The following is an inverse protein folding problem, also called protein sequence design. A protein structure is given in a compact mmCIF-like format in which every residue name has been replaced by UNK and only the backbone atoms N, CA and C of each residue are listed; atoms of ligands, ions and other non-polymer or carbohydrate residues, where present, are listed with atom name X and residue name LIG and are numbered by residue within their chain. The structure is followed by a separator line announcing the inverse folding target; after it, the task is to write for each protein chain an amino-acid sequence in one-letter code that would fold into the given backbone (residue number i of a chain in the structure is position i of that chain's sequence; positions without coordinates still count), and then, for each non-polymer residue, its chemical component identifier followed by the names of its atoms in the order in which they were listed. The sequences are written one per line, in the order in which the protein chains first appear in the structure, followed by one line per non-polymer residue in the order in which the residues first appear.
data_IF_174074813967
#
_entry.id   IF_174074813967
#
_cell.length_a   1.000
_cell.length_b   1.000
_cell.length_c   1.000
_cell.angle_alpha   90.00
_cell.angle_beta   90.00
_cell.angle_gamma   90.00
#
_symmetry.space_group_name_H-M   'P 1'
#
loop_
_entity.id
_entity.type
_entity.pdbx_description
1 polymer ?
#
# COMPACT_ATOMS: atom_id res chain seq x y z
N UNK A 1 -21.03 -21.08 0.05
CA UNK A 1 -19.69 -22.01 -0.93
C UNK A 1 -18.65 -20.84 -1.00
N UNK A 2 -17.36 -21.81 -0.28
CA UNK A 2 -16.36 -21.22 -0.29
C UNK A 2 -15.55 -20.62 -1.88
N UNK A 3 -15.47 -18.88 -2.43
CA UNK A 3 -14.98 -18.59 -3.32
C UNK A 3 -13.44 -18.95 -3.18
N UNK A 4 -13.39 -19.41 -4.93
CA UNK A 4 -11.86 -19.95 -5.44
C UNK A 4 -11.02 -18.38 -4.77
N UNK A 5 -9.85 -18.91 -4.72
CA UNK A 5 -8.47 -17.50 -3.69
C UNK A 5 -7.69 -17.31 -4.41
N UNK A 6 -7.31 -18.52 -5.54
CA UNK A 6 -6.18 -17.85 -6.49
C UNK A 6 -6.18 -16.63 -6.94
N UNK A 7 -4.96 -15.85 -7.30
CA UNK A 7 -4.82 -14.80 -7.28
C UNK A 7 -4.58 -14.45 -8.59
N UNK A 8 -5.79 -14.71 -9.84
CA UNK A 8 -5.78 -14.49 -11.30
C UNK A 8 -5.44 -13.24 -12.01
N UNK A 9 -6.14 -11.97 -11.17
CA UNK A 9 -4.89 -11.24 -12.34
C UNK A 9 -4.59 -9.73 -11.21
N UNK A 10 -3.36 -9.11 -11.52
CA UNK A 10 -2.75 -7.91 -10.66
C UNK A 10 -2.80 -7.43 -11.68
N UNK A 11 -3.09 -5.80 -11.54
CA UNK A 11 -2.70 -4.57 -12.28
C UNK A 11 -2.74 -3.72 -11.75
N UNK A 12 -1.19 -2.87 -12.14
CA UNK A 12 -0.93 -1.48 -11.76
C UNK A 12 -1.23 -0.29 -12.39
N UNK A 13 -1.83 0.60 -11.84
CA UNK A 13 -1.48 2.11 -12.28
C UNK A 13 -1.47 3.22 -11.57
N UNK A 14 -1.45 4.12 -12.44
CA UNK A 14 -0.82 5.52 -11.73
C UNK A 14 -2.41 6.38 -11.68
N UNK A 15 -2.28 6.94 -10.15
CA UNK A 15 -3.10 7.59 -9.54
C UNK A 15 -2.31 8.78 -8.77
N UNK A 16 -3.00 10.31 -8.24
CA UNK A 16 -2.70 11.14 -7.86
C UNK A 16 -2.89 10.67 -6.37
N UNK A 17 -1.66 11.37 -5.49
CA UNK A 17 -2.09 11.64 -4.00
C UNK A 17 -2.63 12.74 -3.93
N UNK A 18 -2.67 13.60 -2.52
CA UNK A 18 -3.65 14.50 -2.26
C UNK A 18 -3.01 15.58 -2.14
N UNK A 19 -2.05 15.76 -2.32
CA UNK A 19 -0.98 16.72 -3.24
C UNK A 19 -0.61 16.94 -4.51
N UNK A 20 -1.09 16.13 -5.17
CA UNK A 20 -1.33 16.10 -6.78
C UNK A 20 -0.20 15.46 -7.33
N UNK A 21 0.33 14.11 -6.51
CA UNK A 21 1.58 13.57 -6.84
C UNK A 21 1.37 12.23 -7.49
N UNK A 22 1.81 11.44 -8.48
CA UNK A 22 1.62 10.28 -9.13
C UNK A 22 1.60 9.35 -7.41
N UNK A 23 1.23 8.62 -7.64
CA UNK A 23 1.22 7.13 -6.94
C UNK A 23 1.05 5.78 -7.46
N UNK A 24 1.06 4.84 -7.00
CA UNK A 24 0.62 3.61 -7.29
C UNK A 24 -0.61 3.09 -6.66
N UNK A 25 -1.88 2.93 -7.64
CA UNK A 25 -2.90 1.92 -7.31
C UNK A 25 -2.93 0.67 -7.92
N UNK A 26 -2.88 -0.54 -7.15
CA UNK A 26 -3.07 -1.82 -7.86
C UNK A 26 -4.82 -2.47 -7.33
N UNK A 27 -4.90 -3.40 -8.07
CA UNK A 27 -5.92 -3.68 -8.07
C UNK A 27 -5.58 -5.52 -8.22
N UNK A 28 -6.62 -6.08 -7.30
CA UNK A 28 -5.89 -8.42 -7.64
C UNK A 28 -7.54 -8.27 -7.43
N UNK A 29 -7.16 -9.46 -8.60
CA UNK A 29 -8.66 -10.22 -8.50
C UNK A 29 -8.71 -11.69 -8.36
N UNK A 30 -9.06 -12.41 -7.81
CA UNK A 30 -9.59 -13.76 -7.52
C UNK A 30 -10.34 -14.77 -8.35
N UNK A 31 -9.82 -15.87 -8.38
CA UNK A 31 -10.54 -16.79 -9.30
C UNK A 31 -11.87 -17.05 -8.83
N UNK A 32 -12.39 -16.43 -7.80
CA UNK A 32 -13.81 -16.99 -7.00
C UNK A 32 -14.31 -15.48 -7.59
N UNK A 33 -14.07 -14.53 -8.17
CA UNK A 33 -14.73 -12.84 -8.70
C UNK A 33 -14.38 -12.19 -7.74
N UNK A 34 -13.74 -12.03 -6.51
CA UNK A 34 -13.86 -11.24 -5.53
C UNK A 34 -12.57 -10.21 -5.72
N UNK A 35 -12.48 -8.95 -5.66
CA UNK A 35 -11.69 -7.84 -6.35
C UNK A 35 -11.22 -7.09 -5.14
N UNK A 36 -10.09 -6.48 -4.78
CA UNK A 36 -9.60 -5.48 -4.02
C UNK A 36 -8.88 -4.88 -4.79
N UNK A 37 -8.56 -3.53 -4.06
CA UNK A 37 -8.03 -2.26 -4.48
C UNK A 37 -7.32 -1.71 -3.37
N UNK A 38 -6.19 -0.76 -4.12
CA UNK A 38 -5.56 -0.46 -2.53
C UNK A 38 -4.76 0.54 -3.24
N UNK A 39 -4.43 1.92 -2.75
CA UNK A 39 -3.17 3.05 -3.59
C UNK A 39 -2.25 3.20 -2.31
N UNK A 40 -1.27 3.09 -3.04
CA UNK A 40 0.46 3.22 -2.18
C UNK A 40 0.44 4.76 -1.65
N UNK A 41 0.15 5.17 -0.34
CA UNK A 41 0.09 6.22 0.65
C UNK A 41 1.79 6.43 -0.24
N UNK A 42 1.88 7.90 -0.13
CA UNK A 42 3.17 8.78 -0.08
C UNK A 42 3.38 10.03 0.52
N UNK A 43 4.92 9.91 1.49
CA UNK A 43 5.48 10.65 2.61
C UNK A 43 5.95 11.66 1.85
N UNK A 44 5.78 12.84 2.76
CA UNK A 44 7.10 14.27 2.84
C UNK A 44 8.79 13.89 3.41
N UNK A 45 7.99 13.37 4.42
CA UNK A 45 8.86 13.17 5.49
C UNK A 45 9.62 12.08 5.08
N UNK A 46 11.00 11.45 4.96
CA UNK A 46 11.26 9.99 4.50
C UNK A 46 12.41 9.66 5.32
N UNK A 47 12.74 8.62 6.63
CA UNK A 47 13.54 8.40 7.75
C UNK A 47 14.75 7.52 6.04
N UNK A 48 15.82 7.89 6.58
CA UNK A 48 17.08 7.35 5.64
C UNK A 48 16.56 5.33 5.99
N UNK A 49 15.97 5.18 6.90
CA UNK A 49 16.25 3.48 6.65
C UNK A 49 14.86 2.93 6.46
N UNK A 50 14.28 4.01 5.49
CA UNK A 50 12.55 3.56 5.21
C UNK A 50 12.74 2.71 3.68
N UNK A 51 11.75 1.81 3.60
CA UNK A 51 11.60 1.55 2.28
C UNK A 51 11.40 2.53 1.58
N UNK A 52 11.72 2.28 -0.12
CA UNK A 52 12.14 2.80 -0.96
C UNK A 52 10.86 3.17 -2.15
N UNK A 53 9.99 3.99 -1.93
CA UNK A 53 9.42 4.78 -3.58
C UNK A 53 10.12 4.39 -4.54
N UNK A 54 10.15 3.45 -5.61
CA UNK A 54 10.55 3.65 -6.85
C UNK A 54 9.92 5.35 -7.92
N UNK A 55 10.66 6.04 -8.13
CA UNK A 55 10.30 7.19 -8.46
C UNK A 55 11.40 7.07 -10.03
N UNK A 56 10.92 8.01 -11.00
CA UNK A 56 11.50 8.14 -12.29
C UNK A 56 12.40 8.51 -12.76
N UNK A 57 12.57 9.84 -11.54
CA UNK A 57 13.29 10.87 -11.90
C UNK A 57 13.43 11.79 -12.70
N UNK A 58 14.08 12.53 -13.47
CA UNK A 58 14.17 13.43 -14.58
C UNK A 58 13.46 14.43 -13.94
N UNK A 59 12.73 15.12 -15.63
CA UNK A 59 11.82 16.24 -15.29
C UNK A 59 10.41 16.03 -15.80
N UNK A 60 10.00 14.91 -15.83
CA UNK A 60 8.65 14.76 -16.13
C UNK A 60 7.79 14.56 -14.22
N UNK A 61 6.66 15.29 -14.41
CA UNK A 61 6.37 15.83 -12.79
C UNK A 61 7.37 16.22 -11.53
N UNK A 62 8.22 16.66 -12.25
CA UNK A 62 9.43 17.15 -10.90
C UNK A 62 10.22 16.04 -10.64
N UNK A 63 10.01 14.71 -11.34
CA UNK A 63 10.74 13.50 -11.09
C UNK A 63 10.23 12.68 -10.06
N UNK A 64 9.06 13.05 -9.95
CA UNK A 64 8.17 12.12 -8.87
C UNK A 64 7.08 11.06 -9.54
N UNK A 65 7.32 11.21 -11.15
CA UNK A 65 6.59 9.88 -11.68
C UNK A 65 6.98 8.58 -10.94
N UNK A 66 6.10 7.72 -11.54
CA UNK A 66 5.81 6.58 -10.99
C UNK A 66 5.52 5.01 -12.02
N UNK A 67 6.10 4.94 -13.05
CA UNK A 67 5.50 4.58 -14.42
C UNK A 67 6.88 3.10 -14.26
N UNK A 68 8.16 3.30 -13.53
CA UNK A 68 8.53 2.07 -13.08
C UNK A 68 8.07 1.04 -12.20
N UNK A 69 7.47 1.67 -11.20
CA UNK A 69 6.93 1.37 -10.33
C UNK A 69 5.24 0.33 -10.78
N UNK A 70 4.97 1.41 -11.45
CA UNK A 70 3.45 0.28 -12.02
C UNK A 70 3.96 -0.42 -12.82
N UNK A 71 4.99 -0.22 -13.91
CA UNK A 71 5.06 -1.24 -14.74
C UNK A 71 5.82 -2.56 -13.99
N UNK A 72 6.42 -2.62 -12.91
CA UNK A 72 6.71 -3.76 -12.07
C UNK A 72 5.80 -4.33 -11.60
N UNK A 73 4.44 -3.65 -11.25
CA UNK A 73 3.38 -4.42 -10.89
C UNK A 73 3.01 -5.80 -11.97
N UNK A 74 2.92 -4.92 -13.37
CA UNK A 74 2.63 -5.93 -14.60
C UNK A 74 3.32 -6.90 -14.88
N UNK A 75 4.51 -6.56 -14.56
CA UNK A 75 5.85 -6.85 -15.74
C UNK A 75 6.34 -8.23 -14.73
N UNK A 76 6.88 -7.75 -13.31
CA UNK A 76 7.15 -9.03 -12.39
C UNK A 76 6.15 -9.27 -11.41
N UNK A 77 5.60 -8.35 -10.78
CA UNK A 77 4.62 -8.94 -9.64
C UNK A 77 3.49 -9.84 -9.98
N UNK A 78 2.79 -9.31 -11.06
CA UNK A 78 1.69 -10.03 -11.73
C UNK A 78 2.02 -11.62 -11.70
N UNK A 79 2.79 -12.07 -12.81
CA UNK A 79 3.51 -13.24 -12.97
C UNK A 79 3.88 -13.99 -11.88
N UNK A 80 4.52 -13.41 -10.78
CA UNK A 80 4.53 -13.92 -9.60
C UNK A 80 3.81 -14.35 -8.63
N UNK A 81 2.59 -13.67 -8.82
CA UNK A 81 1.61 -13.92 -7.50
C UNK A 81 0.46 -14.89 -8.44
N UNK A 82 0.48 -14.78 -9.70
CA UNK A 82 -0.63 -15.50 -9.88
C UNK A 82 -0.55 -17.08 -9.83
N UNK A 83 -1.76 -17.41 -9.31
CA UNK A 83 -2.26 -18.82 -8.94
C UNK A 83 -1.89 -18.77 -7.35
N UNK A 84 -0.98 -18.23 -6.41
CA UNK A 84 -1.34 -17.69 -4.91
C UNK A 84 -2.14 -17.99 -4.77
N UNK A 85 -2.31 -18.34 -2.99
CA UNK A 85 -3.66 -18.41 -2.76
C UNK A 85 -3.78 -16.80 -1.77
N UNK A 86 -4.63 -15.63 -2.28
CA UNK A 86 -5.05 -14.79 -1.73
C UNK A 86 -5.49 -14.60 -0.37
N UNK A 87 -5.65 -15.88 0.41
CA UNK A 87 -6.01 -15.68 2.04
C UNK A 87 -4.70 -16.03 2.32
N UNK A 88 -3.41 -16.41 2.22
CA UNK A 88 -2.10 -16.46 2.32
C UNK A 88 -1.25 -15.38 2.31
N UNK A 89 -1.85 -14.08 3.19
CA UNK A 89 -1.02 -12.97 2.95
C UNK A 89 0.66 -13.14 3.15
N UNK A 90 1.11 -13.63 4.12
CA UNK A 90 2.02 -14.38 4.90
C UNK A 90 3.23 -14.49 3.45
N UNK A 91 2.03 -15.44 2.61
CA UNK A 91 3.04 -16.32 1.01
C UNK A 91 3.11 -14.86 0.19
N UNK A 92 1.82 -14.33 -0.15
CA UNK A 92 2.15 -13.38 -0.54
C UNK A 92 3.11 -12.05 -0.50
N UNK A 93 3.36 -11.94 0.97
CA UNK A 93 4.17 -10.53 1.19
C UNK A 93 5.70 -11.08 0.83
N UNK A 94 5.86 -12.77 0.98
CA UNK A 94 7.56 -13.40 1.20
C UNK A 94 7.50 -13.10 -0.21
N UNK A 95 6.84 -13.74 -1.16
CA UNK A 95 6.69 -13.54 -2.70
C UNK A 95 7.19 -12.63 -3.24
N UNK A 96 6.75 -10.98 -2.63
CA UNK A 96 6.70 -9.86 -2.93
C UNK A 96 8.48 -9.55 -2.56
N UNK A 97 8.74 -10.05 -0.93
CA UNK A 97 9.87 -9.48 -0.69
C UNK A 97 11.24 -10.35 -1.26
N UNK A 98 10.76 -11.67 -1.62
CA UNK A 98 11.48 -12.56 -2.91
C UNK A 98 12.21 -12.39 -3.96
N UNK A 99 10.98 -11.85 -4.37
CA UNK A 99 10.74 -11.03 -5.92
C UNK A 99 11.74 -9.97 -5.71
N UNK A 100 11.39 -8.70 -5.17
CA UNK A 100 12.68 -7.69 -4.76
C UNK A 100 13.80 -8.20 -4.81
N UNK A 101 14.51 -8.71 -3.43
CA UNK A 101 15.59 -8.98 -3.47
C UNK A 101 16.36 -8.17 -2.78
N UNK A 102 16.04 -6.88 -2.31
CA UNK A 102 17.24 -5.87 -1.43
C UNK A 102 16.30 -5.52 -0.53
N UNK A 103 16.78 -4.93 0.24
CA UNK A 103 16.75 -4.90 2.33
C UNK A 103 15.55 -3.75 1.71
N UNK A 104 16.09 -2.18 1.15
CA UNK A 104 15.04 -1.58 1.39
C UNK A 104 13.79 -1.10 0.15
N UNK A 105 13.43 -2.45 -0.57
CA UNK A 105 12.70 -2.44 -1.58
C UNK A 105 12.57 -1.50 -2.77
N UNK A 106 14.06 -1.21 -3.18
CA UNK A 106 14.32 -0.47 -4.42
C UNK A 106 13.95 -1.16 -5.61
N UNK A 107 14.35 -2.59 -5.58
CA UNK A 107 14.56 -3.47 -6.64
C UNK A 107 12.68 -3.07 -7.31
N UNK A 108 11.35 -3.37 -6.82
CA UNK A 108 10.61 -3.10 -7.46
C UNK A 108 9.91 -1.90 -6.99
N UNK A 109 9.81 -1.45 -5.59
CA UNK A 109 9.78 -0.32 -5.21
C UNK A 109 8.84 -0.39 -3.86
N UNK A 110 9.43 -0.11 -2.55
CA UNK A 110 8.36 0.09 -1.49
C UNK A 110 6.77 0.22 -1.90
N UNK A 111 6.54 1.28 -2.73
CA UNK A 111 4.77 1.88 -3.57
C UNK A 111 4.55 0.69 -4.06
N UNK A 112 5.20 -0.10 -4.56
CA UNK A 112 4.47 -1.11 -5.79
C UNK A 112 4.10 -2.39 -4.89
N UNK A 113 5.13 -2.80 -4.17
CA UNK A 113 4.34 -3.84 -3.13
C UNK A 113 3.69 -3.81 -2.15
N UNK A 114 3.47 -2.38 -1.47
CA UNK A 114 2.97 -1.96 -0.53
C UNK A 114 0.90 -2.30 -0.88
N UNK A 115 1.02 -1.42 -2.55
CA UNK A 115 -0.58 -1.25 -2.98
C UNK A 115 -0.91 -2.95 -3.24
N UNK A 116 0.19 -3.35 -3.96
CA UNK A 116 -0.21 -5.03 -3.85
C UNK A 116 -0.57 -5.79 -2.86
N UNK A 117 0.02 -5.74 -1.42
CA UNK A 117 0.31 -6.31 -0.71
C UNK A 117 -1.41 -6.02 0.25
N UNK A 118 -1.65 -4.37 0.39
CA UNK A 118 -2.88 -4.14 0.70
C UNK A 118 -4.27 -4.47 -0.44
N UNK A 119 -4.12 -4.55 -1.76
CA UNK A 119 -5.00 -5.15 -2.32
C UNK A 119 -5.57 -6.46 -2.64
N UNK A 120 -4.86 -7.41 -1.96
CA UNK A 120 -4.62 -8.83 -1.85
C UNK A 120 -5.76 -9.04 -0.85
N UNK A 121 -5.17 -8.11 0.25
CA UNK A 121 -5.87 -8.38 1.52
C UNK A 121 -7.33 -7.95 1.88
N UNK A 122 -7.59 -7.11 0.55
CA UNK A 122 -9.16 -6.30 0.17
C UNK A 122 -9.59 -7.45 -0.88
N UNK A 123 -9.13 -8.04 -1.70
CA UNK A 123 -9.80 -9.27 -2.59
C UNK A 123 -10.00 -10.41 -1.44
N UNK A 124 -9.22 -10.75 -0.54
CA UNK A 124 -9.14 -11.96 0.63
C UNK A 124 -10.25 -11.58 1.44
N UNK A 125 -10.30 -10.43 1.87
CA UNK A 125 -11.94 -9.88 3.16
C UNK A 125 -13.14 -9.79 2.15
N UNK A 126 -13.01 -9.71 0.60
CA UNK A 126 -14.35 -9.87 0.21
C UNK A 126 -14.67 -11.05 -0.36
N UNK A 127 -14.23 -11.82 -0.52
CA UNK A 127 -13.87 -13.77 -0.80
C UNK A 127 -14.32 -13.62 0.49
N UNK A 128 -14.13 -14.00 1.48
CA UNK A 128 -14.93 -14.61 3.12
C UNK A 128 -15.87 -13.59 3.08
N UNK A 129 -16.63 -12.71 2.42
CA UNK A 129 -17.92 -11.75 3.33
C UNK A 129 -17.66 -11.08 4.24
N UNK A 130 -16.79 -10.46 4.66
CA UNK A 130 -16.21 -9.90 5.47
C UNK A 130 -15.64 -8.19 5.32
N UNK A 131 -15.89 -7.26 6.05
CA UNK A 131 -14.99 -5.93 6.17
C UNK A 131 -13.59 -6.24 6.81
N UNK A 132 -12.78 -4.97 6.06
CA UNK A 132 -11.47 -6.04 6.00
C UNK A 132 -10.85 -5.90 7.77
N UNK A 133 -11.08 -4.99 8.37
CA UNK A 133 -11.01 -4.76 9.76
C UNK A 133 -11.45 -5.95 10.09
N UNK A 134 -12.02 -7.09 10.38
CA UNK A 134 -12.94 -8.23 10.30
C UNK A 134 -11.76 -9.65 10.59
N UNK A 135 -11.59 -9.27 8.65
CA UNK A 135 -10.56 -10.08 8.26
C UNK A 135 -9.06 -10.20 8.39
N UNK A 136 -8.54 -8.69 9.16
CA UNK A 136 -7.25 -8.63 9.92
C UNK A 136 -7.45 -8.75 11.05
N UNK A 137 -8.43 -8.90 12.10
CA UNK A 137 -8.83 -9.51 13.07
C UNK A 137 -8.47 -10.71 13.25
N UNK A 138 -8.16 -11.56 12.50
CA UNK A 138 -8.62 -12.95 12.34
C UNK A 138 -8.85 -14.06 13.65
N UNK A 139 -8.47 -14.52 13.85
CA UNK A 139 -8.73 -15.56 15.29
C UNK A 139 -8.28 -14.49 16.63
N UNK A 140 -7.48 -13.52 15.90
CA UNK A 140 -7.03 -12.80 17.49
C UNK A 140 -8.27 -12.53 18.27
N UNK A 141 -7.93 -13.13 19.91
CA UNK A 141 -9.08 -12.49 20.70
C UNK A 141 -9.06 -11.72 21.59
N UNK A 142 -10.15 -10.18 22.19
CA UNK A 142 -9.40 -9.33 22.19
C UNK A 142 -10.88 -8.16 22.10
N UNK A 143 -10.73 -7.41 22.79
CA UNK A 143 -11.70 -6.27 22.26
C UNK A 143 -11.68 -5.89 21.07
N UNK A 144 -12.40 -5.46 20.68
CA UNK A 144 -12.19 -4.82 18.75
C UNK A 144 -13.03 -2.92 19.44
N UNK A 145 -11.55 -2.30 19.33
CA UNK A 145 -11.65 -0.68 19.58
C UNK A 145 -11.75 0.32 18.32
N UNK A 146 -12.73 1.40 19.29
CA UNK A 146 -12.38 2.45 17.84
C UNK A 146 -10.96 3.20 18.46
N UNK A 147 -10.14 3.49 17.81
CA UNK A 147 -8.99 4.55 18.09
C UNK A 147 -9.05 5.52 18.23
N UNK A 148 -8.89 7.09 19.34
CA UNK A 148 -8.63 8.10 19.82
C UNK A 148 -7.79 8.83 18.93
N UNK A 149 -8.93 9.16 18.11
CA UNK A 149 -7.73 10.40 17.14
C UNK A 149 -6.81 11.64 17.78
N UNK A 150 -5.62 11.46 17.22
CA UNK A 150 -5.26 12.44 17.18
C UNK A 150 -5.06 13.46 15.75
N UNK A 151 -5.99 14.58 16.30
CA UNK A 151 -6.51 15.34 15.37
C UNK A 151 -5.56 16.56 14.82
N UNK A 152 -4.00 16.68 13.74
CA UNK A 152 -3.69 17.87 13.61
C UNK A 152 -4.29 19.19 13.13
N UNK A 153 -4.61 20.32 13.99
CA UNK A 153 -5.16 21.86 13.96
C UNK A 153 -4.06 22.38 13.29
N UNK A 154 -2.49 22.70 13.63
CA UNK A 154 -2.00 23.37 13.02
C UNK A 154 -0.32 22.15 12.56
N UNK A 155 -0.08 22.83 11.50
CA UNK A 155 1.15 22.64 10.96
C UNK A 155 1.94 24.04 11.64
N UNK A 156 3.32 23.19 11.80
CA UNK A 156 4.44 24.31 11.85
C UNK A 156 5.88 23.25 11.11
N UNK A 157 7.21 24.14 11.33
CA UNK A 157 8.18 23.53 10.78
C UNK A 157 8.53 23.83 9.02
N UNK A 158 8.97 22.69 8.76
CA UNK A 158 9.05 22.70 7.14
C UNK A 158 8.18 23.38 6.04
N UNK A 159 6.88 22.95 6.81
CA UNK A 159 5.29 23.41 6.04
C UNK A 159 4.91 24.83 6.45
N UNK A 160 5.72 25.09 7.54
CA UNK A 160 4.85 26.72 7.77
C UNK A 160 5.97 27.74 8.10
N UNK A 161 6.73 27.80 7.18
CA UNK A 161 8.13 28.79 6.76
C UNK A 161 9.06 28.47 7.72
N UNK A 162 9.01 27.71 8.70
CA UNK A 162 10.30 28.05 9.87
C UNK A 162 9.60 29.11 11.17
N UNK A 163 8.51 29.70 11.58
CA UNK A 163 7.92 30.67 12.30
C UNK A 163 8.00 29.45 13.56
N UNK A 164 7.38 28.25 13.38
CA UNK A 164 7.55 27.52 14.89
C UNK A 164 8.27 26.13 14.58
N UNK A 165 9.12 26.03 15.11
CA UNK A 165 9.77 24.87 15.11
C UNK A 165 8.89 23.72 15.31
N UNK A 166 8.02 23.24 15.99
CA UNK A 166 7.56 21.86 15.79
C UNK A 166 6.55 21.58 14.75
N UNK A 167 6.62 20.83 14.36
CA UNK A 167 5.72 20.01 12.85
C UNK A 167 4.69 19.95 12.99
N UNK A 168 3.81 19.18 13.81
CA UNK A 168 2.34 19.18 14.02
C UNK A 168 2.00 19.23 15.52
N UNK A 169 0.83 20.18 15.73
CA UNK A 169 0.11 20.35 16.80
C UNK A 169 -1.51 19.79 16.76
N UNK A 170 -1.51 18.69 17.76
CA UNK A 170 -2.52 17.63 17.30
C UNK A 170 -3.47 18.25 18.89
N UNK A 171 -4.91 17.78 18.31
CA UNK A 171 -5.38 17.64 19.76
C UNK A 171 -6.26 15.89 19.93
N UNK A 172 -6.42 16.44 20.98
CA UNK A 172 -6.96 14.59 21.45
C UNK A 172 -8.37 15.20 22.31
N UNK A 173 -9.55 14.10 21.95
CA UNK A 173 -11.05 14.66 22.51
C UNK A 173 -11.31 13.62 23.02
N UNK A 174 -11.09 13.56 24.21
CA UNK A 174 -11.72 11.93 24.92
C UNK A 174 -12.99 11.40 25.37
#
# INVERSE_FOLDING_TARGET
MTRATSIEHVHGRRVFDSRGRPTVEAEVRLQGGAVGRAIAPAGASKGSAEAVDRRDGGSVMGGHDVRGAVAAVGERIAPALRGLNGRDQVAVDEALIALDGTANRSGLGANAMIAVSMAVAWAAAEAAGQPLWRYLLGDRQGPVTLPLPEIQIFGGGAHAARRVDIQDFMIVCP
#
